data_IF_554015679313
#
_entry.id   IF_554015679313
#
_cell.length_a   1.000
_cell.length_b   1.000
_cell.length_c   1.000
_cell.angle_alpha   90.00
_cell.angle_beta   90.00
_cell.angle_gamma   90.00
#
_symmetry.space_group_name_H-M   'P 1'
#
loop_
_entity.id
_entity.type
_entity.pdbx_description
1 polymer ?
#
# COMPACT_ATOMS: atom_id res chain seq x y z
N UNK A 1 -15.12 -5.01 -1.26
CA UNK A 1 -14.04 -5.54 -1.01
C UNK A 1 -15.10 -6.95 -0.35
N UNK A 2 -15.34 -6.39 1.01
CA UNK A 2 -15.84 -7.29 1.94
C UNK A 2 -17.38 -8.33 1.41
N UNK A 3 -17.82 -7.84 0.23
CA UNK A 3 -19.17 -8.08 -0.41
C UNK A 3 -18.50 -8.61 -1.73
N UNK A 4 -17.34 -8.78 -2.17
CA UNK A 4 -17.03 -9.29 -3.31
C UNK A 4 -17.42 -11.25 -3.16
N UNK A 5 -17.90 -11.26 -4.12
CA UNK A 5 -18.23 -13.54 -4.17
C UNK A 5 -17.03 -13.89 -4.36
N UNK A 6 -16.05 -12.94 -5.52
CA UNK A 6 -14.55 -13.27 -5.59
C UNK A 6 -13.25 -12.31 -5.40
N UNK A 7 -11.89 -12.95 -5.38
CA UNK A 7 -10.89 -12.14 -5.24
C UNK A 7 -10.94 -11.22 -7.02
N UNK A 8 -10.53 -9.95 -7.20
CA UNK A 8 -10.38 -9.39 -8.50
C UNK A 8 -8.85 -10.04 -8.90
N UNK A 9 -8.40 -9.78 -9.85
CA UNK A 9 -7.09 -9.82 -10.38
C UNK A 9 -6.06 -8.90 -10.00
N UNK A 10 -6.76 -7.37 -9.65
CA UNK A 10 -5.64 -6.29 -9.18
C UNK A 10 -6.72 -5.19 -8.61
N UNK A 11 -6.18 -4.97 -7.63
CA UNK A 11 -6.09 -3.96 -6.72
C UNK A 11 -5.36 -2.75 -6.37
N UNK A 12 -5.62 -0.73 -7.21
CA UNK A 12 -5.12 -0.18 -6.94
C UNK A 12 -5.61 0.73 -5.47
N UNK A 13 -4.85 0.71 -4.44
CA UNK A 13 -4.93 1.52 -3.28
C UNK A 13 -3.99 2.92 -2.92
N UNK A 14 -5.17 4.01 -2.83
CA UNK A 14 -4.61 5.46 -2.68
C UNK A 14 -4.88 5.24 -1.52
N UNK A 15 -3.44 6.19 -0.43
CA UNK A 15 -3.34 6.39 1.09
C UNK A 15 -2.99 5.06 1.42
N UNK A 16 -1.32 5.05 1.93
CA UNK A 16 -0.62 4.23 2.37
C UNK A 16 -1.09 4.12 4.34
N UNK A 17 -2.14 4.62 4.72
CA UNK A 17 -2.63 4.38 5.97
C UNK A 17 -2.55 3.08 6.59
N UNK A 18 -2.52 3.10 7.72
CA UNK A 18 -2.58 1.33 8.67
C UNK A 18 -3.42 0.98 7.44
N UNK A 19 -4.93 1.05 7.50
CA UNK A 19 -5.56 0.11 6.61
C UNK A 19 -5.19 -0.30 5.65
N UNK A 20 -4.49 1.06 4.50
CA UNK A 20 -4.68 0.25 3.14
C UNK A 20 -3.58 -0.65 3.15
N UNK A 21 -2.16 -0.24 4.19
CA UNK A 21 -1.02 -1.49 4.34
C UNK A 21 -1.64 -2.64 4.27
N UNK A 22 -2.76 -2.84 5.49
CA UNK A 22 -2.73 -3.89 6.31
C UNK A 22 -3.51 -4.84 5.01
N UNK A 23 -4.90 -4.20 4.14
CA UNK A 23 -5.64 -4.86 3.21
C UNK A 23 -4.86 -5.12 2.24
N UNK A 24 -3.83 -4.03 1.62
CA UNK A 24 -2.93 -4.27 0.50
C UNK A 24 -2.14 -5.74 0.89
N UNK A 25 -1.74 -5.65 1.78
CA UNK A 25 -0.59 -6.82 2.04
C UNK A 25 -1.59 -8.37 2.05
N UNK A 26 -2.88 -7.65 3.07
CA UNK A 26 -3.77 -9.13 2.66
C UNK A 26 -4.28 -9.66 1.53
N UNK A 27 -4.70 -8.64 0.24
CA UNK A 27 -4.74 -9.21 -0.64
C UNK A 27 -3.98 -9.43 -1.73
N UNK A 28 -2.90 -9.27 -2.01
CA UNK A 28 -0.92 -9.35 -2.62
C UNK A 28 -1.02 -10.80 -1.79
N UNK A 29 -0.87 -11.06 -0.60
CA UNK A 29 -1.08 -12.77 0.12
C UNK A 29 -1.99 -13.41 -0.81
N UNK A 30 -2.79 -13.10 -1.48
CA UNK A 30 -3.82 -13.78 -1.39
C UNK A 30 -3.97 -13.93 -3.50
N UNK A 31 -2.78 -12.93 -3.60
CA UNK A 31 -2.78 -13.28 -4.61
C UNK A 31 -3.16 -12.05 -5.91
N UNK A 32 -3.75 -11.31 -5.38
CA UNK A 32 -3.95 -10.16 -6.08
C UNK A 32 -3.04 -9.07 -6.47
N UNK A 33 -2.83 -8.82 -7.38
CA UNK A 33 -1.67 -7.33 -7.84
C UNK A 33 -2.18 -6.36 -7.36
N UNK A 34 -1.40 -6.11 -6.37
CA UNK A 34 -1.59 -4.73 -5.29
C UNK A 34 -0.72 -4.02 -5.88
N UNK A 35 -0.93 -2.60 -6.12
CA UNK A 35 -0.35 -1.19 -6.23
C UNK A 35 -0.72 -0.54 -4.96
N UNK A 36 0.16 -0.17 -4.09
CA UNK A 36 0.00 0.93 -3.25
C UNK A 36 0.54 2.60 -3.41
N UNK A 37 -0.15 3.41 -3.61
CA UNK A 37 0.21 4.79 -3.53
C UNK A 37 0.08 5.83 -2.79
N UNK A 38 1.09 6.74 -2.40
CA UNK A 38 1.02 7.47 -1.44
C UNK A 38 1.07 9.10 -1.80
N UNK A 39 0.79 9.90 -0.71
CA UNK A 39 0.82 11.27 -0.97
C UNK A 39 2.14 12.04 0.39
N UNK A 40 3.09 12.46 -0.30
CA UNK A 40 4.09 12.90 0.80
C UNK A 40 5.04 12.19 1.86
N UNK A 41 5.16 11.12 0.89
CA UNK A 41 6.23 10.16 1.56
C UNK A 41 5.84 9.22 3.01
N UNK A 42 4.48 9.32 3.10
CA UNK A 42 4.85 8.62 4.70
C UNK A 42 4.21 7.09 4.31
N UNK A 43 4.34 5.81 5.77
CA UNK A 43 4.18 4.46 5.36
C UNK A 43 4.06 4.73 7.11
N UNK A 44 2.05 4.47 6.92
CA UNK A 44 1.37 4.31 8.40
C UNK A 44 1.45 5.49 8.96
N UNK A 45 0.98 5.48 10.49
CA UNK A 45 1.53 6.84 11.16
C UNK A 45 2.63 6.78 11.77
N UNK A 46 3.76 6.46 11.15
CA UNK A 46 5.02 6.27 11.55
C UNK A 46 5.81 7.70 11.39
N UNK A 47 6.54 8.21 12.14
CA UNK A 47 7.09 8.92 12.50
C UNK A 47 8.75 9.58 12.56
N UNK A 48 9.45 8.18 13.26
CA UNK A 48 10.35 8.10 13.40
C UNK A 48 11.03 7.90 11.84
N UNK A 49 12.17 8.47 11.94
CA UNK A 49 12.74 8.53 10.37
C UNK A 49 13.28 7.39 10.03
N UNK A 50 13.79 6.24 10.97
CA UNK A 50 14.53 4.87 10.92
C UNK A 50 13.66 3.78 10.39
N UNK A 51 12.18 3.92 11.79
CA UNK A 51 11.28 2.99 11.58
C UNK A 51 10.29 3.26 10.55
N UNK A 52 9.96 4.41 9.24
CA UNK A 52 9.46 4.60 8.47
C UNK A 52 10.15 4.33 7.20
N UNK A 53 11.54 3.94 6.86
CA UNK A 53 12.58 3.94 6.00
C UNK A 53 12.70 2.69 6.53
N UNK A 54 12.49 1.63 7.64
CA UNK A 54 12.61 0.61 7.43
C UNK A 54 11.10 0.17 6.96
N UNK A 55 10.10 0.01 7.39
CA UNK A 55 8.87 -0.37 6.96
C UNK A 55 8.44 0.16 5.37
N UNK A 56 8.57 1.24 4.85
CA UNK A 56 8.91 1.15 3.31
C UNK A 56 9.76 0.13 2.60
N UNK A 57 10.68 -0.14 3.30
CA UNK A 57 11.90 -1.18 2.43
C UNK A 57 10.85 -2.76 2.44
N UNK A 58 10.34 -2.86 3.64
CA UNK A 58 9.74 -4.19 4.37
C UNK A 58 8.22 -4.25 3.68
N UNK A 59 7.67 -3.36 3.56
CA UNK A 59 6.56 -3.16 2.23
C UNK A 59 6.53 -3.46 1.00
N UNK A 60 7.63 -2.85 0.64
CA UNK A 60 8.25 -2.85 -0.87
C UNK A 60 8.78 -4.41 -1.10
N UNK A 61 9.67 -5.02 -0.51
CA UNK A 61 9.86 -6.51 -0.90
C UNK A 61 8.55 -7.18 -0.80
N UNK A 62 7.53 -7.05 -0.18
CA UNK A 62 6.12 -7.90 -0.39
C UNK A 62 5.01 -7.28 -1.16
N UNK A 63 5.09 -6.08 -1.74
CA UNK A 63 3.95 -5.41 -2.57
C UNK A 63 4.70 -4.37 -3.68
N UNK A 64 4.31 -3.35 -4.82
CA UNK A 64 4.27 -2.50 -5.08
C UNK A 64 3.87 -1.27 -4.31
N UNK A 65 4.78 -0.26 -3.46
CA UNK A 65 4.65 0.56 -2.64
C UNK A 65 5.23 1.69 -2.82
N UNK A 66 4.39 2.77 -3.48
CA UNK A 66 5.23 4.53 -3.49
C UNK A 66 4.81 5.14 -3.10
N UNK A 67 5.49 5.64 -2.03
CA UNK A 67 4.63 6.67 -1.02
C UNK A 67 4.92 8.10 -1.17
N UNK A 68 5.64 8.34 -2.14
CA UNK A 68 5.83 9.51 -2.99
C UNK A 68 5.57 9.96 -4.31
N UNK A 69 3.95 9.18 -4.34
CA UNK A 69 3.63 9.75 -5.78
C UNK A 69 3.36 11.00 -5.99
N UNK A 70 3.27 11.77 -7.03
CA UNK A 70 2.92 12.75 -7.37
C UNK A 70 1.96 12.07 -8.56
N UNK A 71 0.52 12.21 -8.00
CA UNK A 71 -0.97 11.80 -8.80
C UNK A 71 -1.26 13.10 -9.48
N UNK A 72 -0.12 13.51 -10.75
CA UNK A 72 -0.55 14.42 -11.86
C UNK A 72 -1.96 13.26 -12.57
N UNK A 73 -3.35 13.70 -11.75
CA UNK A 73 -4.77 13.40 -12.05
C UNK A 73 -5.55 14.79 -12.80
N UNK A 74 -4.67 15.26 -13.77
CA UNK A 74 -5.12 16.43 -14.94
C UNK A 74 -4.24 16.80 -16.12
#
# INVERSE_FOLDING_TARGET
>A
MFEWDDLPQSVAVFGPGVIGLELGQALHRLGVEVKVFGLGGQVGPLTDPEVMAYAEKAFQEEFYLMPTSTLNLW
#
